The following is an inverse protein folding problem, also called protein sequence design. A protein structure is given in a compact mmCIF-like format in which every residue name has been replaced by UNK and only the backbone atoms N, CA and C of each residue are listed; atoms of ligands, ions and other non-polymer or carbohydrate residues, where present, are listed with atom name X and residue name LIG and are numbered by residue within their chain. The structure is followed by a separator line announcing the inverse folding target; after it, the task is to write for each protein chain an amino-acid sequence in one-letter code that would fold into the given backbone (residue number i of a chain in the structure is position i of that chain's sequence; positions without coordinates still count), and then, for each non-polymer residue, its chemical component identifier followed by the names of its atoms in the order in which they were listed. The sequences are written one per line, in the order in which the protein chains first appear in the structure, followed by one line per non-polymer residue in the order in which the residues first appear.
data_IF_538289463273
#
_entry.id   IF_538289463273
#
_cell.length_a   1.000
_cell.length_b   1.000
_cell.length_c   1.000
_cell.angle_alpha   90.00
_cell.angle_beta   90.00
_cell.angle_gamma   90.00
#
_symmetry.space_group_name_H-M   'P 1'
#
loop_
_entity.id
_entity.type
_entity.pdbx_description
1 polymer ?
#
# COMPACT_ATOMS: atom_id res chain seq x y z
N UNK A 1 -17.23 2.45 -88.67
CA UNK A 1 -18.12 0.96 -88.49
C UNK A 1 -17.69 0.91 -86.98
N UNK A 2 -18.21 0.38 -85.95
CA UNK A 2 -19.33 0.47 -85.31
C UNK A 2 -19.53 1.48 -83.72
N UNK A 3 -20.29 2.22 -83.35
CA UNK A 3 -21.34 2.18 -82.43
C UNK A 3 -20.72 2.57 -81.27
N UNK A 4 -20.81 3.66 -80.18
CA UNK A 4 -20.90 4.28 -79.05
C UNK A 4 -20.98 3.68 -77.74
N UNK A 5 -21.07 4.60 -76.70
CA UNK A 5 -20.59 4.16 -75.44
C UNK A 5 -20.76 3.70 -74.00
N UNK A 6 -21.08 3.41 -72.62
CA UNK A 6 -21.76 3.91 -71.80
C UNK A 6 -21.07 4.88 -70.93
N UNK A 7 -21.80 6.30 -70.65
CA UNK A 7 -22.07 7.04 -69.85
C UNK A 7 -22.44 6.21 -68.75
N UNK A 8 -21.97 6.92 -67.17
CA UNK A 8 -22.31 6.60 -66.02
C UNK A 8 -21.85 7.85 -64.73
N UNK A 9 -22.21 8.56 -65.19
CA UNK A 9 -22.36 10.20 -64.26
C UNK A 9 -23.31 10.20 -63.18
N UNK A 10 -22.96 10.58 -62.03
CA UNK A 10 -23.73 11.05 -61.05
C UNK A 10 -25.09 10.48 -60.38
N UNK A 11 -25.07 10.37 -59.25
CA UNK A 11 -26.04 10.16 -57.80
C UNK A 11 -25.36 9.05 -56.75
N UNK A 12 -25.34 9.77 -55.43
CA UNK A 12 -25.93 10.63 -54.75
C UNK A 12 -25.06 10.56 -53.44
N UNK A 13 -23.95 11.92 -52.79
CA UNK A 13 -23.97 11.92 -51.50
C UNK A 13 -24.74 11.76 -50.51
N UNK A 14 -24.79 10.54 -49.71
CA UNK A 14 -25.47 10.47 -48.65
C UNK A 14 -24.55 10.71 -47.65
N UNK A 15 -24.72 11.80 -46.71
CA UNK A 15 -23.62 11.57 -45.71
C UNK A 15 -24.57 10.99 -44.68
N UNK A 16 -24.21 10.15 -43.92
CA UNK A 16 -24.99 9.23 -43.08
C UNK A 16 -23.68 8.89 -42.02
N UNK A 17 -23.91 9.68 -40.64
CA UNK A 17 -23.09 8.92 -39.57
C UNK A 17 -21.81 9.17 -39.00
N UNK A 18 -21.84 10.77 -38.69
CA UNK A 18 -20.86 11.06 -37.38
C UNK A 18 -20.39 9.60 -36.47
N UNK A 19 -18.86 9.18 -37.31
CA UNK A 19 -18.07 8.72 -35.73
C UNK A 19 -16.56 8.74 -36.39
N UNK A 20 -15.84 9.91 -36.22
CA UNK A 20 -14.51 9.85 -35.89
C UNK A 20 -14.36 8.21 -35.08
N UNK A 21 -13.13 7.37 -35.61
CA UNK A 21 -13.17 6.23 -35.36
C UNK A 21 -12.14 6.28 -33.97
N UNK A 22 -13.17 6.27 -33.12
CA UNK A 22 -12.25 6.17 -31.38
C UNK A 22 -11.25 5.21 -31.90
N UNK A 23 -9.87 5.87 -32.00
CA UNK A 23 -8.71 5.29 -32.72
C UNK A 23 -8.30 4.32 -31.98
N UNK A 24 -9.07 3.15 -32.39
CA UNK A 24 -8.45 1.86 -31.78
C UNK A 24 -7.09 1.68 -31.60
N UNK A 25 -6.33 0.86 -31.11
CA UNK A 25 -4.97 -0.03 -31.23
C UNK A 25 -4.25 0.27 -31.97
N UNK A 26 -3.09 0.74 -32.30
CA UNK A 26 -2.29 0.61 -33.16
C UNK A 26 -2.17 -1.04 -34.02
N UNK A 27 -3.18 -1.50 -34.80
CA UNK A 27 -3.44 -3.02 -35.25
C UNK A 27 -1.52 -3.78 -35.60
N UNK A 28 -0.51 -3.07 -35.79
CA UNK A 28 0.88 -3.23 -35.55
C UNK A 28 1.56 -2.93 -34.64
N UNK A 29 1.31 -2.58 -33.48
CA UNK A 29 1.84 -2.56 -32.08
C UNK A 29 1.11 -4.15 -31.18
N UNK A 30 0.06 -4.25 -31.47
CA UNK A 30 -0.87 -5.02 -31.22
C UNK A 30 -0.19 -6.34 -31.50
N UNK A 31 0.14 -6.84 -32.92
CA UNK A 31 0.69 -8.35 -33.59
C UNK A 31 2.17 -8.38 -32.94
N UNK A 32 2.91 -6.76 -32.85
CA UNK A 32 4.41 -6.77 -32.83
C UNK A 32 4.08 -6.93 -31.08
N UNK A 33 3.22 -6.76 -30.46
CA UNK A 33 3.36 -6.97 -28.65
C UNK A 33 2.88 -8.65 -28.42
N UNK A 34 1.99 -9.34 -29.51
CA UNK A 34 1.55 -10.59 -28.91
C UNK A 34 2.73 -11.60 -29.67
N UNK A 35 3.53 -11.27 -30.86
CA UNK A 35 4.62 -11.88 -31.26
C UNK A 35 5.98 -12.04 -30.61
N UNK A 36 5.97 -10.57 -29.71
CA UNK A 36 7.46 -10.31 -29.36
C UNK A 36 7.30 -10.39 -27.67
N UNK A 37 6.57 -9.82 -27.24
CA UNK A 37 6.16 -9.50 -25.96
C UNK A 37 7.09 -7.68 -25.47
N UNK A 38 7.52 -7.46 -26.91
CA UNK A 38 8.35 -6.18 -26.74
C UNK A 38 7.40 -4.98 -27.41
N UNK A 39 6.74 -4.02 -26.61
CA UNK A 39 6.19 -3.00 -26.85
C UNK A 39 5.93 -1.42 -25.97
N UNK A 40 7.29 -1.45 -25.76
CA UNK A 40 7.83 -0.11 -25.13
C UNK A 40 7.16 1.30 -25.93
N UNK A 41 6.37 1.74 -25.70
CA UNK A 41 5.77 3.28 -25.78
C UNK A 41 4.86 3.54 -27.16
N UNK A 42 4.07 1.82 -27.37
CA UNK A 42 3.42 1.49 -27.89
C UNK A 42 2.06 1.84 -28.34
N UNK A 43 0.91 2.63 -29.02
CA UNK A 43 -0.29 2.71 -29.07
C UNK A 43 -1.27 1.61 -28.95
N UNK A 44 -1.43 1.30 -27.69
CA UNK A 44 -2.72 0.12 -27.85
C UNK A 44 -3.86 0.61 -27.09
N UNK A 45 -4.06 1.77 -27.01
CA UNK A 45 -5.42 2.28 -26.65
C UNK A 45 -6.82 1.48 -26.99
N UNK A 46 -7.47 1.41 -26.51
CA UNK A 46 -8.59 0.38 -26.92
C UNK A 46 -8.65 -1.31 -27.32
N UNK A 47 -7.32 -1.34 -26.89
CA UNK A 47 -7.11 -2.75 -27.77
C UNK A 47 -7.67 -4.12 -27.05
N UNK A 48 -8.09 -4.88 -27.66
CA UNK A 48 -8.48 -6.02 -27.40
C UNK A 48 -7.49 -7.19 -26.74
N UNK A 49 -7.24 -7.12 -25.70
CA UNK A 49 -6.27 -7.92 -25.53
C UNK A 49 -6.45 -9.05 -24.27
N UNK A 50 -7.75 -9.38 -24.44
CA UNK A 50 -8.34 -10.82 -23.15
C UNK A 50 -7.66 -11.78 -23.29
N UNK A 51 -7.34 -12.14 -22.18
CA UNK A 51 -6.57 -13.41 -21.99
C UNK A 51 -5.43 -13.28 -22.65
N UNK A 52 -4.28 -12.58 -23.03
CA UNK A 52 -3.78 -12.40 -24.14
C UNK A 52 -2.46 -13.13 -22.79
N UNK A 53 -1.40 -14.09 -23.52
CA UNK A 53 -0.34 -14.41 -22.96
C UNK A 53 0.64 -12.88 -23.02
N UNK A 54 0.93 -12.14 -21.76
CA UNK A 54 2.00 -11.35 -21.66
C UNK A 54 2.90 -10.91 -20.71
N UNK A 55 3.33 -12.64 -20.88
CA UNK A 55 4.17 -12.99 -19.13
C UNK A 55 5.49 -12.45 -19.43
N UNK A 56 5.77 -11.67 -18.80
CA UNK A 56 7.37 -10.75 -19.13
C UNK A 56 7.38 -9.75 -20.15
N UNK A 57 6.12 -9.37 -20.82
CA UNK A 57 6.45 -8.09 -21.55
C UNK A 57 6.97 -6.98 -21.64
N UNK A 58 7.87 -6.32 -22.14
CA UNK A 58 8.07 -5.10 -22.04
C UNK A 58 6.75 -4.22 -22.78
N UNK A 59 6.53 -3.51 -21.72
CA UNK A 59 5.21 -2.65 -21.95
C UNK A 59 5.78 -1.34 -21.17
N UNK A 60 6.63 -0.55 -20.87
CA UNK A 60 7.60 0.31 -20.34
C UNK A 60 6.80 1.50 -21.60
N UNK A 61 5.93 2.45 -20.58
CA UNK A 61 5.22 4.26 -21.27
C UNK A 61 4.69 3.49 -22.53
N UNK A 62 3.90 2.71 -22.27
CA UNK A 62 2.80 1.71 -23.31
C UNK A 62 1.44 3.09 -23.19
N UNK A 63 0.90 3.26 -23.85
CA UNK A 63 -0.62 3.75 -24.00
C UNK A 63 -1.83 2.57 -23.93
N UNK A 64 -2.10 2.08 -22.93
CA UNK A 64 -3.13 1.25 -22.99
C UNK A 64 -4.16 1.87 -22.50
N UNK A 65 -4.66 3.28 -22.58
CA UNK A 65 -6.03 3.46 -21.81
C UNK A 65 -7.12 2.83 -22.64
N UNK A 66 -8.03 2.18 -22.17
CA UNK A 66 -9.45 2.11 -21.89
C UNK A 66 -8.98 0.47 -22.31
N UNK A 67 -7.84 -0.10 -22.51
CA UNK A 67 -7.52 -0.95 -22.98
C UNK A 67 -8.38 -2.58 -22.31
N UNK A 68 -8.77 -3.59 -22.85
CA UNK A 68 -9.74 -4.56 -22.33
C UNK A 68 -8.51 -5.61 -22.41
N UNK A 69 -7.86 -5.89 -21.04
CA UNK A 69 -7.03 -6.89 -20.40
C UNK A 69 -7.08 -7.96 -19.62
N UNK A 70 -8.90 -8.09 -19.88
CA UNK A 70 -9.66 -8.91 -18.62
C UNK A 70 -8.55 -10.49 -19.24
N UNK A 71 -8.44 -10.75 -17.43
CA UNK A 71 -7.79 -12.43 -17.73
C UNK A 71 -6.15 -12.79 -18.16
N UNK A 72 -5.69 -11.23 -18.76
CA UNK A 72 -4.56 -11.27 -19.46
C UNK A 72 -3.18 -11.66 -18.27
N UNK A 73 -2.48 -12.57 -18.97
CA UNK A 73 -1.36 -13.27 -17.86
C UNK A 73 -0.22 -12.05 -18.48
N UNK A 74 0.03 -11.37 -17.06
CA UNK A 74 1.23 -10.20 -17.19
C UNK A 74 2.05 -10.32 -16.30
N UNK A 75 2.19 -11.71 -15.73
CA UNK A 75 3.26 -11.65 -14.90
C UNK A 75 4.29 -11.35 -15.00
N UNK A 76 5.64 -10.89 -13.89
CA UNK A 76 6.37 -9.81 -14.30
C UNK A 76 6.70 -9.38 -15.64
N UNK A 77 5.62 -8.99 -16.31
CA UNK A 77 5.96 -7.74 -17.25
C UNK A 77 6.25 -6.42 -16.50
N UNK A 78 7.18 -5.72 -17.53
CA UNK A 78 7.02 -4.45 -17.45
C UNK A 78 6.56 -3.26 -18.07
N UNK A 79 5.92 -2.83 -16.93
CA UNK A 79 4.76 -1.78 -17.38
C UNK A 79 4.84 -0.10 -16.41
N UNK A 80 6.51 -0.09 -16.27
CA UNK A 80 6.45 1.01 -15.95
C UNK A 80 6.49 2.52 -16.49
N UNK A 81 5.75 3.29 -16.44
CA UNK A 81 5.65 4.30 -16.48
C UNK A 81 4.27 4.28 -18.07
N UNK A 82 3.93 3.02 -18.01
CA UNK A 82 2.42 3.02 -18.61
C UNK A 82 1.54 3.64 -18.55
N UNK A 83 0.64 4.02 -19.66
CA UNK A 83 -0.82 4.72 -19.19
C UNK A 83 -1.73 3.82 -19.20
N UNK A 84 -2.67 3.43 -18.21
CA UNK A 84 -3.61 2.17 -18.06
C UNK A 84 -5.00 3.25 -17.95
N UNK A 85 -5.31 3.97 -17.54
CA UNK A 85 -6.06 5.33 -17.12
C UNK A 85 -7.46 4.61 -18.21
N UNK A 86 -8.56 4.10 -17.42
CA UNK A 86 -9.93 3.35 -18.02
C UNK A 86 -9.90 2.07 -18.09
N UNK A 87 -8.64 1.39 -18.34
CA UNK A 87 -7.96 -0.56 -18.80
C UNK A 87 -8.93 -1.11 -17.88
N UNK A 88 -9.81 -2.06 -18.52
CA UNK A 88 -10.37 -3.29 -18.40
C UNK A 88 -9.09 -4.51 -17.70
N UNK A 89 -8.78 -4.67 -16.54
CA UNK A 89 -8.17 -5.33 -15.88
C UNK A 89 -8.25 -6.51 -15.16
N UNK A 90 -9.55 -7.13 -15.12
CA UNK A 90 -10.54 -7.59 -13.81
C UNK A 90 -9.82 -9.29 -14.23
N UNK A 91 -9.86 -9.78 -13.27
CA UNK A 91 -9.51 -11.47 -13.24
C UNK A 91 -7.62 -11.42 -13.81
N UNK A 92 -7.23 -10.17 -14.02
CA UNK A 92 -5.68 -10.26 -14.92
C UNK A 92 -4.51 -10.95 -13.66
N UNK A 93 -3.66 -11.56 -14.40
CA UNK A 93 -2.47 -11.83 -13.38
C UNK A 93 -1.50 -10.38 -13.79
N UNK A 94 -1.48 -9.85 -12.79
CA UNK A 94 0.14 -8.87 -12.73
C UNK A 94 0.78 -8.60 -11.77
N UNK A 95 1.07 -10.64 -11.32
CA UNK A 95 1.91 -10.51 -9.96
C UNK A 95 3.66 -10.27 -10.44
N UNK A 96 4.10 -9.86 -9.45
CA UNK A 96 5.73 -9.52 -9.89
C UNK A 96 5.87 -8.96 -10.88
N UNK A 97 4.66 -8.13 -11.26
CA UNK A 97 5.03 -6.68 -12.44
C UNK A 97 5.61 -5.51 -11.90
N UNK A 98 6.21 -4.73 -13.21
CA UNK A 98 6.83 -3.80 -12.63
C UNK A 98 5.84 -2.52 -12.74
N UNK A 99 5.11 -1.87 -11.71
CA UNK A 99 3.82 -0.94 -12.56
C UNK A 99 4.29 0.54 -12.41
N UNK A 100 5.75 0.43 -11.49
CA UNK A 100 6.23 1.85 -10.70
C UNK A 100 6.02 3.56 -12.01
N UNK A 101 5.69 4.43 -11.29
CA UNK A 101 5.03 5.47 -12.18
C UNK A 101 3.77 5.06 -13.05
N UNK A 102 3.02 3.97 -13.25
CA UNK A 102 1.84 3.87 -14.01
C UNK A 102 0.94 4.60 -13.40
N UNK A 103 -0.12 5.00 -14.75
CA UNK A 103 -1.40 5.68 -14.49
C UNK A 103 -2.68 4.37 -14.56
N UNK A 104 -3.29 3.89 -13.33
CA UNK A 104 -4.38 3.19 -13.28
C UNK A 104 -5.79 3.75 -13.13
N UNK A 105 -5.52 5.38 -13.19
CA UNK A 105 -6.95 6.21 -12.60
C UNK A 105 -8.13 5.31 -13.67
N UNK A 106 -9.43 5.16 -12.67
CA UNK A 106 -10.36 4.25 -13.30
C UNK A 106 -10.57 3.10 -13.80
N UNK A 107 -9.07 2.64 -13.87
CA UNK A 107 -9.12 1.39 -14.10
C UNK A 107 -9.68 0.46 -13.70
N UNK A 108 -10.23 -0.94 -14.02
CA UNK A 108 -11.13 -2.24 -12.97
C UNK A 108 -10.12 -3.23 -12.90
N UNK A 109 -9.43 -3.36 -11.73
CA UNK A 109 -8.99 -4.21 -11.30
C UNK A 109 -9.58 -5.63 -10.19
N UNK A 110 -11.02 -5.42 -10.50
CA UNK A 110 -11.42 -6.60 -9.66
C UNK A 110 -10.76 -7.86 -10.01
N UNK A 111 -10.69 -8.97 -8.43
CA UNK A 111 -10.09 -9.73 -8.83
C UNK A 111 -8.75 -10.25 -9.28
N UNK A 112 -8.22 -9.15 -9.86
CA UNK A 112 -6.44 -9.18 -10.56
C UNK A 112 -5.41 -9.38 -9.57
N UNK A 113 -4.64 -10.25 -9.96
CA UNK A 113 -3.54 -10.81 -8.85
C UNK A 113 -2.57 -9.49 -8.97
N UNK A 114 -2.20 -9.03 -7.94
CA UNK A 114 -1.13 -8.18 -7.98
C UNK A 114 0.05 -8.82 -6.97
N UNK A 115 0.18 -9.96 -6.70
CA UNK A 115 1.29 -10.63 -5.56
C UNK A 115 2.12 -9.90 -6.14
N UNK A 116 3.24 -9.22 -4.88
CA UNK A 116 4.29 -8.40 -5.08
C UNK A 116 4.50 -7.62 -6.26
N UNK A 117 3.67 -7.21 -6.88
CA UNK A 117 3.81 -6.03 -7.68
C UNK A 117 4.79 -4.46 -7.50
N UNK A 118 5.42 -4.27 -8.26
CA UNK A 118 5.65 -3.01 -7.79
C UNK A 118 5.17 -1.86 -7.94
N UNK A 119 4.51 -1.14 -6.78
CA UNK A 119 3.56 0.15 -7.17
C UNK A 119 3.64 1.21 -6.65
N UNK A 120 5.42 1.37 -6.69
CA UNK A 120 5.77 2.77 -6.02
C UNK A 120 5.33 3.77 -7.47
N UNK A 121 4.74 4.89 -6.92
CA UNK A 121 4.27 6.23 -7.55
C UNK A 121 3.02 6.01 -8.68
N UNK A 122 2.24 4.54 -8.58
CA UNK A 122 1.10 4.90 -9.22
C UNK A 122 -0.10 5.74 -8.79
N UNK A 123 -0.49 5.92 -9.61
CA UNK A 123 -2.04 6.59 -9.63
C UNK A 123 -3.02 5.54 -9.73
N UNK A 124 -3.72 5.94 -8.23
CA UNK A 124 -5.07 4.65 -8.54
C UNK A 124 -5.93 5.63 -7.82
N UNK A 125 -6.43 6.55 -8.26
CA UNK A 125 -7.55 7.49 -8.17
C UNK A 125 -8.45 6.42 -9.13
N UNK A 126 -10.19 6.36 -8.31
CA UNK A 126 -11.40 6.34 -9.22
C UNK A 126 -10.69 4.29 -9.40
N UNK A 127 -9.74 3.87 -9.29
CA UNK A 127 -9.18 2.44 -9.55
C UNK A 127 -10.03 1.53 -8.52
N UNK A 128 -10.63 0.35 -9.52
CA UNK A 128 -11.52 -0.47 -8.35
C UNK A 128 -10.35 -1.49 -8.05
N UNK A 129 -10.23 -1.94 -6.66
CA UNK A 129 -9.66 -3.04 -6.49
C UNK A 129 -10.47 -4.18 -5.64
N UNK A 130 -11.81 -4.37 -6.14
CA UNK A 130 -12.40 -5.40 -4.95
C UNK A 130 -12.02 -6.69 -5.43
N UNK A 131 -11.71 -7.30 -4.64
CA UNK A 131 -11.38 -8.84 -4.39
C UNK A 131 -9.51 -8.60 -5.34
N UNK A 132 -9.06 -7.78 -5.56
CA UNK A 132 -8.03 -8.12 -6.48
C UNK A 132 -7.18 -8.66 -4.39
N UNK A 133 -5.82 -9.43 -5.18
CA UNK A 133 -5.01 -10.13 -4.60
C UNK A 133 -3.55 -9.03 -4.49
N UNK A 134 -3.88 -7.79 -3.39
CA UNK A 134 -2.68 -6.69 -3.08
C UNK A 134 -1.32 -7.41 -2.27
N UNK A 135 -1.66 -8.58 -1.87
CA UNK A 135 -0.13 -8.90 -0.85
C UNK A 135 0.84 -8.50 -1.44
N UNK A 136 1.90 -8.24 -0.72
CA UNK A 136 3.47 -7.88 -0.49
C UNK A 136 3.54 -6.73 -1.82
N UNK A 137 2.68 -6.51 -1.79
CA UNK A 137 2.59 -4.81 -2.60
C UNK A 137 2.57 -3.89 -1.99
N UNK A 138 2.15 -3.73 -0.67
CA UNK A 138 2.35 -2.17 0.37
C UNK A 138 1.54 -1.57 0.15
N UNK A 139 0.18 -1.66 -0.96
CA UNK A 139 -1.11 -1.39 -0.89
C UNK A 139 -2.02 -1.17 0.47
N UNK A 140 -3.16 -0.70 0.99
CA UNK A 140 -3.90 -0.96 1.86
C UNK A 140 -5.03 -1.91 1.40
N UNK A 141 -4.80 -3.43 2.63
CA UNK A 141 -5.41 -4.78 2.24
C UNK A 141 -4.24 -5.34 1.65
N UNK A 142 -3.06 -5.21 1.32
CA UNK A 142 -2.13 -6.09 1.56
C UNK A 142 -2.00 -6.92 3.30
N UNK A 143 -2.37 -7.80 3.34
CA UNK A 143 -2.12 -8.43 4.56
C UNK A 143 -1.38 -9.52 4.54
N UNK A 144 -0.13 -8.51 5.04
CA UNK A 144 1.37 -9.08 5.31
C UNK A 144 1.23 -10.63 6.68
N UNK A 145 0.76 -11.18 5.61
CA UNK A 145 1.07 -12.94 6.84
C UNK A 145 2.92 -12.20 7.25
N UNK A 146 2.88 -12.39 8.30
CA UNK A 146 4.46 -12.79 9.21
C UNK A 146 5.00 -13.39 8.26
N UNK A 147 6.34 -12.14 7.67
CA UNK A 147 7.58 -12.20 7.67
C UNK A 147 8.69 -11.70 7.26
N UNK A 148 8.15 -10.07 6.65
CA UNK A 148 9.38 -8.80 6.52
C UNK A 148 9.07 -7.92 7.22
N UNK A 149 9.66 -8.36 9.17
CA UNK A 149 9.64 -7.34 9.70
C UNK A 149 10.94 -6.53 9.74
N UNK A 150 11.42 -6.12 8.24
CA UNK A 150 12.93 -5.13 8.47
C UNK A 150 12.51 -3.54 8.14
N UNK A 151 11.51 -3.55 7.35
CA UNK A 151 11.64 -1.90 6.99
C UNK A 151 10.34 -1.33 6.76
N UNK A 152 9.47 -1.42 6.99
CA UNK A 152 7.80 -0.45 7.33
C UNK A 152 7.33 -0.78 8.87
N UNK A 153 7.95 -0.04 9.73
CA UNK A 153 7.03 0.11 11.22
C UNK A 153 7.61 1.61 11.67
N UNK A 154 7.93 2.49 11.36
CA UNK A 154 8.40 3.79 11.79
C UNK A 154 7.15 4.61 12.12
N UNK A 155 6.02 4.19 11.97
CA UNK A 155 4.44 4.86 11.69
C UNK A 155 3.41 4.03 12.88
N UNK A 156 3.77 2.81 13.61
CA UNK A 156 2.70 2.21 14.23
C UNK A 156 3.03 2.41 15.76
N UNK A 157 2.84 3.85 16.08
CA UNK A 157 2.59 3.89 17.38
C UNK A 157 1.71 3.69 18.50
N UNK A 158 2.20 3.55 19.01
CA UNK A 158 1.20 3.11 20.57
C UNK A 158 1.00 4.05 21.90
N UNK A 159 0.39 4.75 21.74
CA UNK A 159 -0.15 5.51 22.92
C UNK A 159 -0.03 5.06 24.48
N UNK A 160 0.71 5.46 25.19
CA UNK A 160 1.38 5.02 26.34
C UNK A 160 1.30 6.21 27.11
N UNK A 161 0.11 5.90 28.48
CA UNK A 161 0.03 7.08 29.38
C UNK A 161 0.41 7.02 30.63
N UNK A 162 1.00 7.51 31.27
CA UNK A 162 1.98 6.69 32.36
C UNK A 162 1.22 7.77 33.25
N UNK A 163 0.55 7.36 34.52
CA UNK A 163 -0.06 8.20 35.93
C UNK A 163 0.32 7.90 36.99
N UNK A 164 0.86 9.20 37.76
CA UNK A 164 1.21 9.09 39.13
C UNK A 164 0.26 8.86 39.98
N UNK A 165 0.36 7.49 40.80
CA UNK A 165 -0.46 7.90 42.16
C UNK A 165 0.50 8.10 43.24
N UNK A 166 1.48 8.99 43.12
CA UNK A 166 2.57 8.95 43.98
C UNK A 166 2.63 10.50 44.21
N UNK A 167 2.63 11.13 45.59
CA UNK A 167 2.86 12.50 46.11
C UNK A 167 4.52 12.77 45.65
N UNK A 168 5.41 12.42 45.59
CA UNK A 168 6.72 12.36 45.28
C UNK A 168 6.93 12.34 43.78
N UNK A 169 8.26 12.73 43.31
CA UNK A 169 8.21 13.01 41.90
C UNK A 169 8.88 11.71 41.44
N UNK A 170 8.59 11.18 40.40
CA UNK A 170 8.74 9.92 39.99
C UNK A 170 9.54 10.24 38.44
N UNK A 171 10.90 9.92 38.21
CA UNK A 171 11.43 9.38 37.12
C UNK A 171 11.15 8.07 36.35
N UNK A 172 11.05 8.19 35.18
CA UNK A 172 10.69 7.05 34.29
C UNK A 172 11.39 7.13 33.13
N UNK A 173 12.18 6.20 33.30
CA UNK A 173 13.52 5.62 32.07
C UNK A 173 12.59 4.58 31.34
N UNK A 174 12.70 4.62 30.10
CA UNK A 174 11.93 4.07 29.01
C UNK A 174 13.09 3.73 27.79
N UNK A 175 13.25 2.43 27.46
CA UNK A 175 14.70 2.22 27.09
C UNK A 175 14.24 0.91 25.83
N UNK A 176 13.96 1.14 24.47
CA UNK A 176 13.59 0.36 23.31
C UNK A 176 14.12 1.10 22.10
N UNK A 177 14.65 0.25 21.05
CA UNK A 177 15.15 0.65 19.58
C UNK A 177 16.09 1.82 19.49
N UNK A 178 16.86 1.08 20.71
CA UNK A 178 18.37 1.95 20.61
C UNK A 178 18.28 3.25 20.68
N UNK A 179 16.97 3.50 21.66
CA UNK A 179 16.57 4.67 21.97
C UNK A 179 16.35 4.39 23.81
N UNK A 180 16.85 6.14 24.16
CA UNK A 180 16.68 5.83 25.62
C UNK A 180 15.72 7.66 26.06
N UNK A 181 14.74 7.21 26.99
CA UNK A 181 13.83 8.35 27.17
C UNK A 181 13.32 8.40 28.14
N UNK A 182 13.42 9.76 28.72
CA UNK A 182 13.42 10.16 30.29
C UNK A 182 11.73 10.77 30.46
N UNK A 183 11.15 10.64 31.42
CA UNK A 183 9.84 11.47 32.16
C UNK A 183 9.86 11.61 33.68
N UNK A 184 9.69 13.22 34.28
CA UNK A 184 9.43 13.32 35.02
C UNK A 184 7.92 13.36 35.40
N UNK A 185 7.08 13.09 36.28
CA UNK A 185 5.81 13.13 36.82
C UNK A 185 6.27 13.37 38.26
N UNK A 186 5.69 14.62 38.28
CA UNK A 186 5.68 14.95 39.94
C UNK A 186 3.87 15.58 40.38
N UNK A 187 3.68 14.69 41.92
CA UNK A 187 2.29 15.21 42.92
C UNK A 187 2.02 13.74 41.84
N UNK A 188 0.60 14.16 42.96
CA UNK A 188 -0.74 12.63 42.82
C UNK A 188 -1.27 12.75 41.67
N UNK A 189 -1.84 11.88 41.12
CA UNK A 189 -2.29 11.91 39.16
C UNK A 189 -1.96 12.72 38.47
N UNK A 190 -0.89 13.39 38.42
CA UNK A 190 0.23 13.73 37.53
C UNK A 190 0.19 12.69 36.33
N UNK A 191 0.32 13.31 34.79
CA UNK A 191 0.28 11.93 33.93
C UNK A 191 1.03 12.48 32.65
N UNK A 192 1.36 11.67 32.24
CA UNK A 192 2.05 12.11 30.75
C UNK A 192 1.75 11.07 29.64
N UNK A 193 1.27 11.63 28.36
CA UNK A 193 1.19 10.79 27.38
C UNK A 193 2.07 11.02 26.39
N UNK A 194 2.98 9.42 25.80
CA UNK A 194 3.66 9.77 24.56
C UNK A 194 3.55 8.63 23.86
N UNK A 195 3.99 8.82 22.47
CA UNK A 195 3.57 7.54 21.82
C UNK A 195 4.95 6.39 21.52
N UNK A 196 5.15 5.51 21.62
CA UNK A 196 6.04 4.72 21.43
C UNK A 196 5.54 3.64 19.97
N UNK A 197 6.55 3.55 19.15
CA UNK A 197 6.26 2.13 18.06
C UNK A 197 5.79 0.98 18.77
N UNK A 198 5.57 0.06 18.37
CA UNK A 198 4.89 -0.93 17.98
C UNK A 198 6.27 -1.81 18.73
N UNK A 199 6.59 -1.93 20.00
CA UNK A 199 8.55 -3.20 20.26
C UNK A 199 7.70 -3.19 21.66
N UNK A 200 8.83 -3.83 22.20
CA UNK A 200 9.53 -4.23 23.63
C UNK A 200 9.85 -3.25 23.94
N UNK A 201 9.32 -2.37 25.29
CA UNK A 201 10.54 -1.76 26.01
C UNK A 201 10.64 -2.14 27.54
N UNK A 202 11.64 -1.84 27.99
CA UNK A 202 12.39 -1.78 29.18
C UNK A 202 11.81 -0.55 30.16
N UNK A 203 11.07 -0.62 30.96
CA UNK A 203 10.58 0.76 31.83
C UNK A 203 11.00 0.58 33.33
N UNK A 204 11.84 1.59 34.09
CA UNK A 204 11.83 1.39 35.37
C UNK A 204 11.79 3.19 35.84
N UNK A 205 11.22 2.87 36.87
CA UNK A 205 10.36 3.95 37.77
C UNK A 205 11.79 4.05 38.78
N UNK A 206 12.32 5.61 39.34
CA UNK A 206 13.22 5.79 39.90
C UNK A 206 12.56 7.01 40.92
N UNK A 207 13.10 6.61 41.95
CA UNK A 207 12.51 8.24 42.97
C UNK A 207 13.18 9.56 42.75
N UNK A 208 13.16 10.58 43.34
CA UNK A 208 13.39 11.73 43.09
C UNK A 208 14.83 11.84 43.94
N UNK A 209 15.23 11.08 44.92
CA UNK A 209 16.63 10.84 45.21
C UNK A 209 17.52 9.86 44.37
N UNK A 210 19.11 10.48 44.19
CA UNK A 210 20.05 9.74 42.88
C UNK A 210 20.51 8.41 43.79
N UNK A 211 19.45 7.95 43.19
CA UNK A 211 20.07 6.21 43.72
C UNK A 211 19.55 5.55 41.81
N UNK A 212 20.76 4.99 41.67
CA UNK A 212 21.32 4.28 40.10
C UNK A 212 20.32 3.06 40.38
N UNK A 213 19.65 2.61 41.23
CA UNK A 213 18.45 1.78 40.99
C UNK A 213 17.05 1.79 41.16
N UNK A 214 16.58 1.95 40.47
CA UNK A 214 14.89 1.63 39.93
C UNK A 214 14.30 1.21 41.25
N UNK A 215 13.23 1.43 41.86
CA UNK A 215 12.35 1.03 42.52
C UNK A 215 11.04 -0.10 42.22
N UNK A 216 11.18 -0.02 40.76
CA UNK A 216 10.28 -1.05 40.00
C UNK A 216 10.81 -0.97 38.79
N UNK A 217 11.18 -2.36 37.90
CA UNK A 217 11.12 -2.36 36.61
C UNK A 217 10.40 -3.48 35.64
N UNK A 218 9.74 -3.05 34.75
CA UNK A 218 9.48 -4.26 33.69
C UNK A 218 9.55 -4.48 32.57
N UNK A 219 9.16 -5.23 31.87
CA UNK A 219 9.18 -5.38 30.06
C UNK A 219 7.16 -4.83 29.91
N UNK A 220 7.43 -3.44 28.96
CA UNK A 220 6.49 -2.99 28.32
C UNK A 220 6.35 -3.48 26.82
N UNK A 221 5.18 -4.65 26.67
CA UNK A 221 4.63 -5.27 25.21
C UNK A 221 3.90 -4.09 24.44
N UNK A 222 4.67 -3.56 23.90
CA UNK A 222 3.75 -2.49 23.12
C UNK A 222 2.96 -3.74 21.91
N UNK A 223 3.51 -4.28 21.33
CA UNK A 223 2.77 -5.26 19.77
C UNK A 223 1.69 -4.66 18.85
N UNK A 224 1.97 -5.50 17.95
CA UNK A 224 1.33 -5.15 16.98
C UNK A 224 -0.02 -5.34 16.94
N UNK A 225 -0.77 -4.24 16.78
CA UNK A 225 -2.37 -4.30 16.05
C UNK A 225 -3.26 -3.67 17.79
N UNK A 226 -2.13 -2.83 18.82
CA UNK A 226 -3.06 -2.13 19.84
C UNK A 226 -3.29 -0.55 19.23
N UNK A 227 -4.51 -0.81 19.28
CA UNK A 227 -5.19 0.51 18.76
C UNK A 227 -5.85 1.57 20.05
N UNK A 228 -5.45 0.98 21.26
CA UNK A 228 -5.98 1.45 22.80
C UNK A 228 -5.01 2.32 23.16
N UNK A 229 -5.19 3.36 23.79
CA UNK A 229 -4.17 3.90 24.70
C UNK A 229 -3.73 2.38 26.15
N UNK A 230 -3.15 2.44 26.13
CA UNK A 230 -2.35 2.19 27.43
C UNK A 230 -1.85 2.78 28.57
N UNK A 231 -2.76 2.48 29.45
CA UNK A 231 -2.99 3.18 30.93
C UNK A 231 -1.72 2.34 31.93
N UNK A 232 -0.72 3.44 32.45
CA UNK A 232 -0.09 2.46 33.46
C UNK A 232 -0.08 3.58 34.85
N UNK A 233 -0.35 3.12 35.85
CA UNK A 233 -0.51 3.42 37.03
C UNK A 233 0.50 3.18 37.85
N UNK A 234 0.98 3.86 38.56
CA UNK A 234 1.98 3.34 39.61
C UNK A 234 2.26 4.08 40.44
N UNK A 235 2.51 3.48 41.59
CA UNK A 235 2.55 4.12 42.95
C UNK A 235 4.17 3.75 44.25
N UNK A 236 4.49 4.65 43.99
CA UNK A 236 6.22 4.40 44.43
C UNK A 236 5.78 3.86 46.36
N UNK A 237 5.18 4.90 47.05
CA UNK A 237 5.34 4.27 48.05
C UNK A 237 4.88 2.75 48.56
N UNK A 238 3.85 2.34 47.86
CA UNK A 238 3.55 0.84 47.62
C UNK A 238 4.44 0.31 46.43
N UNK A 239 5.34 0.53 45.79
CA UNK A 239 5.94 -0.09 44.43
C UNK A 239 4.94 -0.84 43.73
N UNK A 240 3.68 0.22 43.32
CA UNK A 240 2.94 -1.05 42.71
C UNK A 240 3.11 -0.77 41.11
N UNK A 241 3.03 -1.40 40.09
CA UNK A 241 2.16 -0.85 38.83
C UNK A 241 1.24 -1.48 38.53
N UNK A 242 0.31 -0.82 37.73
CA UNK A 242 -0.82 -1.50 37.62
C UNK A 242 -1.25 -1.11 35.95
N UNK A 243 -1.60 -1.97 34.74
CA UNK A 243 -1.84 -1.27 33.45
C UNK A 243 -3.52 -1.66 33.04
N UNK A 244 -4.46 -0.34 32.69
CA UNK A 244 -5.40 -0.67 32.90
C UNK A 244 -5.71 -0.36 31.20
N UNK A 245 -6.89 -1.54 30.61
CA UNK A 245 -7.09 -2.16 29.14
C UNK A 245 -6.17 -3.13 28.57
N UNK A 246 -5.07 -3.22 29.04
CA UNK A 246 -4.49 -4.33 28.52
C UNK A 246 -3.06 -4.93 29.59
N UNK A 247 -3.81 -5.75 30.31
CA UNK A 247 -2.93 -6.21 31.77
C UNK A 247 -1.66 -6.76 31.40
N UNK A 248 -1.83 -7.69 30.27
CA UNK A 248 -0.51 -8.45 29.50
C UNK A 248 0.54 -7.72 29.11
N UNK A 249 0.25 -6.59 28.90
CA UNK A 249 1.16 -5.45 28.30
C UNK A 249 2.83 -5.52 29.09
N UNK A 250 2.26 -5.99 30.43
CA UNK A 250 3.21 -5.26 31.57
C UNK A 250 3.96 -5.98 32.74
N UNK A 251 5.06 -6.97 31.98
CA UNK A 251 5.56 -8.00 33.04
C UNK A 251 6.79 -7.39 33.60
N UNK A 252 6.84 -7.71 35.05
CA UNK A 252 7.46 -7.02 36.08
C UNK A 252 8.58 -8.04 35.99
N UNK A 253 10.03 -7.63 35.91
CA UNK A 253 11.14 -7.94 36.53
C UNK A 253 11.14 -8.82 38.20
#
# INVERSE_FOLDING_TARGET
MKIKPILGFATLAIALSLAMPVQSANRRDVEKLKETGQCSRCDLRDANLRNANLQGADLRNANLRGANLRGAALRNADLSNADLRGADLRDADLSRSNLRNANLSDANLRNADLERAEVRGVNFQGTDLRGANVKDTGLPGDNRGRDNDRERNDNERVAVEFISRSNDEVRIQIEGDGKRQQIRLSGNNSKERIYLPATTYRVSFFGSQSGYKPWKSGKLDLGRGRTNTIRIYFNRSNRSVQVENDPQAWNSD
#
